data_IF_640580033057
#
_entry.id   IF_640580033057
#
_cell.length_a   1.000
_cell.length_b   1.000
_cell.length_c   1.000
_cell.angle_alpha   90.00
_cell.angle_beta   90.00
_cell.angle_gamma   90.00
#
_symmetry.space_group_name_H-M   'P 1'
#
loop_
_entity.id
_entity.type
_entity.pdbx_description
1 polymer ?
#
# COMPACT_ATOMS: atom_id res chain seq x y z
N UNK A 1 -14.75 -11.69 8.20
CA UNK A 1 -15.82 -12.79 9.33
C UNK A 1 -14.77 -11.83 10.84
N UNK A 2 -16.19 -11.17 11.41
CA UNK A 2 -16.58 -10.31 12.78
C UNK A 2 -16.13 -8.81 12.96
N UNK A 3 -15.98 -8.53 14.29
CA UNK A 3 -15.96 -7.21 14.18
C UNK A 3 -14.66 -6.57 14.00
N UNK A 4 -13.26 -7.27 13.91
CA UNK A 4 -11.84 -7.37 13.59
C UNK A 4 -11.55 -5.82 12.77
N UNK A 5 -10.42 -5.19 13.16
CA UNK A 5 -9.68 -4.46 11.94
C UNK A 5 -10.22 -4.36 10.43
N UNK A 6 -10.33 -3.50 9.94
CA UNK A 6 -10.11 -3.29 8.11
C UNK A 6 -9.26 -2.74 7.39
N UNK A 7 -8.27 -3.65 6.80
CA UNK A 7 -7.48 -3.00 6.14
C UNK A 7 -7.46 -3.19 4.64
N UNK A 8 -6.73 -2.15 4.31
CA UNK A 8 -6.57 -1.57 2.78
C UNK A 8 -5.32 -2.00 2.29
N UNK A 9 -5.12 -3.09 1.41
CA UNK A 9 -3.64 -3.40 0.69
C UNK A 9 -3.32 -2.91 -0.46
N UNK A 10 -2.93 -1.95 -1.33
CA UNK A 10 -2.80 -1.57 -2.02
C UNK A 10 -0.78 -2.05 -3.17
N UNK A 11 -1.22 -2.00 -4.41
CA UNK A 11 -0.12 -2.17 -4.66
C UNK A 11 -0.55 -1.90 -6.90
N UNK A 12 0.33 -1.48 -7.44
CA UNK A 12 0.48 -1.26 -9.07
C UNK A 12 -0.04 0.10 -8.77
N UNK A 13 0.04 1.16 -7.77
CA UNK A 13 -0.36 2.38 -8.11
C UNK A 13 0.63 3.45 -9.05
N UNK A 14 1.76 2.92 -9.22
CA UNK A 14 2.22 3.36 -10.50
C UNK A 14 2.59 1.54 -11.46
N UNK A 15 2.40 1.26 -12.89
CA UNK A 15 2.24 0.11 -13.28
C UNK A 15 3.50 -0.31 -13.77
N UNK A 16 4.22 0.76 -13.96
CA UNK A 16 5.92 -0.65 -13.82
C UNK A 16 6.67 -1.01 -12.46
N UNK A 17 5.63 -1.10 -11.45
CA UNK A 17 6.33 -1.67 -10.03
C UNK A 17 5.48 -2.99 -9.82
N UNK A 18 6.24 -4.11 -9.91
CA UNK A 18 5.65 -5.85 -9.86
C UNK A 18 5.33 -6.16 -8.74
N UNK A 19 6.48 -5.78 -8.03
CA UNK A 19 6.78 -6.23 -6.41
C UNK A 19 5.62 -6.37 -5.86
N UNK A 20 4.60 -5.31 -5.22
CA UNK A 20 3.48 -4.70 -4.55
C UNK A 20 2.66 -6.22 -4.92
N UNK A 21 2.21 -5.59 -6.42
CA UNK A 21 0.95 -6.67 -7.28
C UNK A 21 1.57 -8.09 -7.11
N UNK A 22 2.56 -8.75 -7.20
CA UNK A 22 3.05 -9.99 -7.04
C UNK A 22 2.90 -10.57 -5.50
N UNK A 23 3.17 -9.50 -4.80
CA UNK A 23 3.13 -10.09 -3.35
C UNK A 23 1.79 -10.21 -2.81
N UNK A 24 0.95 -9.18 -3.12
CA UNK A 24 -0.46 -9.03 -3.05
C UNK A 24 -1.09 -10.38 -3.46
N UNK A 25 -0.83 -10.27 -4.91
CA UNK A 25 -1.51 -11.87 -5.37
C UNK A 25 -0.58 -13.41 -4.56
N UNK A 26 0.45 -13.27 -4.17
CA UNK A 26 0.61 -14.33 -3.44
C UNK A 26 -0.22 -14.36 -2.60
N UNK A 27 -0.48 -13.60 -1.45
CA UNK A 27 -0.74 -13.20 -0.29
C UNK A 27 -2.39 -13.69 -0.55
N UNK A 28 -3.10 -13.43 -1.76
CA UNK A 28 -4.80 -13.07 -1.85
C UNK A 28 -4.92 -14.85 -2.27
N UNK A 29 -3.64 -15.75 -2.17
CA UNK A 29 -4.06 -17.43 -2.25
C UNK A 29 -3.75 -17.79 -1.50
N UNK A 30 -3.08 -17.82 -0.58
CA UNK A 30 -2.57 -18.39 0.62
C UNK A 30 -3.60 -17.52 1.95
N UNK A 31 -4.42 -16.97 2.09
CA UNK A 31 -4.87 -16.42 3.06
C UNK A 31 -6.49 -17.53 3.31
N UNK A 32 -6.78 -17.56 4.61
CA UNK A 32 -7.58 -18.83 5.15
C UNK A 32 -8.45 -18.31 5.73
N UNK A 33 -9.92 -17.96 5.23
CA UNK A 33 -10.81 -17.08 5.68
C UNK A 33 -11.21 -17.57 6.99
N UNK A 34 -11.11 -18.57 7.47
CA UNK A 34 -11.78 -19.36 9.03
C UNK A 34 -10.61 -18.61 9.42
N UNK A 35 -9.51 -18.47 9.25
CA UNK A 35 -8.12 -18.36 10.01
C UNK A 35 -7.87 -16.59 10.39
N UNK A 36 -9.00 -15.97 9.90
CA UNK A 36 -9.18 -14.41 10.27
C UNK A 36 -10.21 -13.84 10.54
N UNK A 37 -9.81 -12.69 11.59
CA UNK A 37 -11.05 -11.85 12.37
C UNK A 37 -10.58 -10.44 11.67
N UNK A 38 -12.08 -10.11 10.88
CA UNK A 38 -11.17 -8.32 10.16
C UNK A 38 -11.80 -8.86 8.72
N UNK A 39 -11.43 -7.49 7.89
CA UNK A 39 -11.43 -7.24 6.56
C UNK A 39 -10.64 -6.93 6.33
N UNK A 40 -10.10 -7.80 4.76
CA UNK A 40 -9.03 -7.28 3.99
C UNK A 40 -9.31 -7.09 2.60
N UNK A 41 -9.02 -5.77 2.48
CA UNK A 41 -9.63 -5.45 0.58
C UNK A 41 -7.72 -4.89 0.27
N UNK A 42 -7.56 -6.45 -1.23
CA UNK A 42 -6.84 -6.47 -1.85
C UNK A 42 -6.69 -5.74 -3.46
N UNK A 43 -5.83 -4.68 -3.91
CA UNK A 43 -6.10 -3.93 -5.16
C UNK A 43 -4.79 -4.19 -5.25
N UNK A 44 -4.53 -5.44 -6.30
CA UNK A 44 -2.80 -5.97 -6.53
C UNK A 44 -2.31 -4.39 -7.50
N UNK A 45 -3.91 -4.30 -8.20
CA UNK A 45 -3.20 -3.18 -9.35
C UNK A 45 -4.03 -2.30 -9.68
N UNK A 46 -4.12 -1.09 -8.64
CA UNK A 46 -4.93 0.10 -8.55
C UNK A 46 -5.31 0.38 -9.50
N UNK A 47 -3.68 1.17 -10.40
CA UNK A 47 -3.72 1.74 -11.93
C UNK A 47 -3.84 0.73 -13.32
N UNK A 48 -4.63 -0.30 -13.55
CA UNK A 48 -4.46 -1.36 -13.98
C UNK A 48 -4.41 -1.16 -14.93
N UNK A 49 -4.51 -0.06 -16.25
CA UNK A 49 -4.68 -0.01 -17.41
C UNK A 49 -2.84 0.66 -17.45
N UNK A 50 -2.35 1.35 -16.05
CA UNK A 50 -0.88 1.39 -16.26
C UNK A 50 -0.17 -0.10 -15.99
N UNK A 51 -0.48 -0.94 -15.54
CA UNK A 51 -0.13 -1.79 -15.04
C UNK A 51 0.04 -2.95 -16.39
N UNK A 52 -0.90 -2.85 -16.98
CA UNK A 52 -1.21 -3.80 -18.17
C UNK A 52 0.19 -2.75 -19.69
N UNK A 53 0.46 -2.06 -19.37
CA UNK A 53 1.65 -1.08 -19.97
C UNK A 53 2.64 -1.12 -20.03
N UNK A 54 2.97 -1.37 -18.03
CA UNK A 54 4.01 -1.55 -17.39
C UNK A 54 4.47 0.02 -17.60
N UNK A 55 3.77 0.87 -17.54
CA UNK A 55 3.93 2.32 -17.23
C UNK A 55 4.20 3.22 -16.11
N UNK A 56 4.14 4.18 -15.75
CA UNK A 56 4.38 4.87 -14.74
C UNK A 56 3.01 5.77 -14.48
N UNK A 57 2.82 6.38 -15.24
CA UNK A 57 1.47 6.91 -15.53
C UNK A 57 0.27 6.27 -16.24
N UNK A 58 -1.07 6.48 -16.02
CA UNK A 58 -1.90 6.04 -16.47
C UNK A 58 -1.94 6.26 -18.08
N UNK A 59 -2.10 5.31 -18.87
CA UNK A 59 -2.42 5.54 -20.12
C UNK A 59 -3.41 6.37 -20.86
N UNK A 60 -5.12 6.46 -20.39
CA UNK A 60 -6.37 6.94 -20.82
C UNK A 60 -5.78 8.47 -20.73
N UNK A 61 -4.84 9.30 -19.62
CA UNK A 61 -5.00 10.41 -19.43
C UNK A 61 -3.54 10.66 -18.99
N UNK A 62 -2.68 10.09 -19.13
CA UNK A 62 -1.31 10.34 -18.77
C UNK A 62 -1.07 11.32 -17.42
N UNK A 63 -2.11 11.03 -16.33
CA UNK A 63 -1.60 11.46 -14.92
C UNK A 63 -1.06 10.04 -14.19
N UNK A 64 -0.18 10.78 -13.33
CA UNK A 64 0.25 10.00 -12.27
C UNK A 64 -0.84 9.52 -11.32
N UNK A 65 -1.09 8.20 -10.43
CA UNK A 65 -1.98 8.27 -9.60
C UNK A 65 -1.71 9.11 -8.45
N UNK A 66 0.11 8.42 -7.47
CA UNK A 66 0.21 9.56 -7.24
C UNK A 66 0.42 10.91 -6.82
N UNK A 67 -0.30 11.48 -7.73
CA UNK A 67 -0.09 12.98 -7.48
C UNK A 67 -1.61 13.55 -8.29
N UNK A 68 -2.73 12.66 -7.88
CA UNK A 68 -4.23 12.81 -8.02
C UNK A 68 -4.89 13.27 -6.87
N UNK A 69 -4.65 12.91 -6.06
CA UNK A 69 -5.38 13.35 -4.84
C UNK A 69 -5.36 14.53 -4.35
N UNK A 70 -6.58 15.44 -4.19
CA UNK A 70 -7.69 14.41 -3.59
C UNK A 70 -8.75 13.70 -4.68
N UNK A 71 -8.37 14.16 -5.40
CA UNK A 71 -8.95 13.44 -7.05
C UNK A 71 -10.19 14.77 -7.36
N UNK A 72 -11.37 14.26 -8.45
CA UNK A 72 -12.27 15.25 -8.84
C UNK A 72 -13.26 14.23 -9.27
N UNK A 73 -14.26 13.88 -9.06
CA UNK A 73 -15.39 12.71 -9.28
C UNK A 73 -15.46 12.86 -11.03
N UNK A 74 -15.44 14.27 -10.93
CA UNK A 74 -16.15 14.65 -12.66
C UNK A 74 -14.79 15.02 -13.62
N UNK A 75 -13.63 14.39 -13.22
CA UNK A 75 -12.33 14.51 -13.13
C UNK A 75 -12.01 13.13 -14.85
N UNK A 76 -10.65 13.44 -14.95
CA UNK A 76 -10.35 12.17 -15.50
C UNK A 76 -10.09 10.74 -15.01
N UNK A 77 -10.32 9.53 -15.82
CA UNK A 77 -10.22 8.11 -14.93
C UNK A 77 -9.63 8.02 -13.93
N UNK A 78 -8.12 8.88 -13.66
CA UNK A 78 -7.30 8.74 -12.12
C UNK A 78 -7.46 9.45 -11.51
N UNK A 79 -8.34 10.83 -11.52
CA UNK A 79 -8.87 11.37 -10.76
C UNK A 79 -10.09 11.32 -10.19
N UNK A 80 -11.00 10.56 -11.01
CA UNK A 80 -12.19 9.79 -10.14
C UNK A 80 -11.69 8.55 -9.88
N UNK A 81 -10.73 7.64 -9.66
CA UNK A 81 -10.34 6.88 -8.83
C UNK A 81 -9.91 7.69 -7.42
N UNK A 82 -8.76 8.13 -7.63
CA UNK A 82 -8.63 9.33 -6.75
C UNK A 82 -9.39 9.67 -5.84
N UNK A 83 -10.48 10.36 -5.89
CA UNK A 83 -11.27 10.75 -5.56
C UNK A 83 -11.97 9.84 -4.89
N UNK A 84 -12.74 8.56 -5.26
CA UNK A 84 -12.84 7.16 -4.55
C UNK A 84 -12.34 7.05 -3.73
N UNK A 85 -11.02 6.71 -3.86
CA UNK A 85 -10.03 6.11 -2.91
C UNK A 85 -10.53 7.07 -1.45
N UNK A 86 -10.28 8.35 -1.70
CA UNK A 86 -9.93 9.57 -0.75
C UNK A 86 -11.27 9.55 0.23
N UNK A 87 -12.65 10.24 -0.79
CA UNK A 87 -13.94 10.08 -0.12
C UNK A 87 -14.67 8.71 0.62
N UNK A 88 -14.41 7.73 -0.01
CA UNK A 88 -15.10 6.60 0.77
C UNK A 88 -14.16 5.79 0.68
N UNK A 89 -12.68 4.96 0.03
CA UNK A 89 -12.67 3.76 0.61
C UNK A 89 -11.79 3.85 1.63
N UNK A 90 -10.45 4.88 1.78
CA UNK A 90 -9.94 5.11 3.10
C UNK A 90 -10.46 5.52 4.23
N UNK A 91 -11.22 6.34 4.34
CA UNK A 91 -11.97 6.18 5.81
C UNK A 91 -13.01 5.28 6.17
N UNK A 92 -13.44 4.70 5.46
CA UNK A 92 -13.61 3.26 5.29
C UNK A 92 -12.62 1.89 6.37
N UNK A 93 -11.18 2.47 6.74
CA UNK A 93 -10.65 1.22 6.61
C UNK A 93 -9.86 1.47 7.93
N UNK A 94 -9.18 0.97 8.66
CA UNK A 94 -8.48 0.90 9.78
C UNK A 94 -6.70 1.57 9.80
N UNK A 95 -6.36 0.84 8.53
CA UNK A 95 -5.49 0.92 7.99
C UNK A 95 -5.03 1.04 6.61
N UNK A 96 -4.24 1.49 5.77
CA UNK A 96 -3.59 1.56 4.92
C UNK A 96 -1.98 1.27 4.48
N UNK A 97 -2.16 0.18 3.08
CA UNK A 97 -0.75 -0.09 3.02
C UNK A 97 -0.49 0.14 1.88
N UNK A 98 0.51 0.47 1.27
CA UNK A 98 0.73 0.81 -0.17
C UNK A 98 2.00 0.52 -0.89
N UNK A 99 2.51 -0.54 -1.55
CA UNK A 99 3.73 -1.20 -1.94
C UNK A 99 4.21 -0.89 -3.35
N UNK A 100 5.25 0.14 -2.80
CA UNK A 100 5.95 0.77 -4.40
C UNK A 100 7.19 -0.06 -4.51
N UNK A 101 7.98 0.41 -5.42
CA UNK A 101 9.67 0.22 -5.97
C UNK A 101 9.61 0.97 -6.96
N UNK A 102 10.99 0.97 -7.40
CA UNK A 102 11.74 1.95 -8.00
C UNK A 102 11.44 1.40 -9.46
N UNK A 103 10.37 1.00 -10.08
CA UNK A 103 10.40 0.58 -11.15
C UNK A 103 11.03 0.41 -12.38
N UNK A 104 10.90 0.48 -13.29
CA UNK A 104 12.01 0.27 -14.17
C UNK A 104 13.08 1.35 -14.37
N UNK A 105 13.08 2.81 -13.85
CA UNK A 105 13.88 3.70 -13.75
C UNK A 105 14.92 3.75 -12.75
N UNK A 106 14.65 3.16 -11.50
CA UNK A 106 15.50 3.01 -10.16
C UNK A 106 15.27 1.55 -9.15
N UNK A 107 16.01 1.54 -8.68
CA UNK A 107 16.30 0.31 -7.58
C UNK A 107 16.17 1.00 -6.09
N UNK A 108 15.41 0.83 -5.30
CA UNK A 108 15.36 1.09 -4.13
C UNK A 108 15.71 -0.10 -2.93
N UNK A 109 16.75 -0.15 -2.09
CA UNK A 109 16.79 -0.82 -0.82
C UNK A 109 15.69 -0.71 -0.48
N UNK A 110 14.76 -2.02 0.14
CA UNK A 110 13.82 -2.09 0.54
C UNK A 110 13.59 -1.47 2.03
N UNK A 111 12.58 -0.67 2.05
CA UNK A 111 12.51 0.16 3.21
C UNK A 111 11.21 0.41 3.34
N UNK A 112 10.32 0.57 4.62
CA UNK A 112 9.42 1.08 5.17
C UNK A 112 9.51 1.99 5.22
N UNK A 113 7.98 3.22 4.75
CA UNK A 113 7.94 4.68 4.86
C UNK A 113 6.45 4.78 5.44
N UNK A 114 7.27 5.75 6.83
CA UNK A 114 6.18 6.27 7.44
C UNK A 114 5.98 7.76 7.06
N UNK A 115 4.58 8.71 7.17
CA UNK A 115 4.06 9.88 7.03
C UNK A 115 4.08 10.38 8.05
N UNK A 116 5.18 11.47 8.30
CA UNK A 116 5.10 12.06 9.59
C UNK A 116 3.67 13.20 9.38
N UNK A 117 3.02 13.32 10.90
CA UNK A 117 1.77 14.17 10.66
C UNK A 117 2.38 15.08 12.06
N UNK A 118 1.39 16.17 11.91
CA UNK A 118 0.89 17.52 13.04
C UNK A 118 -0.24 16.19 14.31
N UNK A 119 -1.15 15.50 13.80
CA UNK A 119 -1.15 14.47 14.72
C UNK A 119 -0.55 14.02 15.06
N UNK A 120 0.00 13.47 16.24
CA UNK A 120 1.14 12.60 16.84
C UNK A 120 0.49 11.37 16.85
N UNK A 121 -0.56 11.03 17.23
CA UNK A 121 -1.06 9.92 17.51
C UNK A 121 -1.25 9.01 16.09
N UNK A 122 -1.51 9.73 15.10
CA UNK A 122 -1.38 9.55 13.23
C UNK A 122 -0.11 8.92 13.48
N UNK A 123 0.58 9.80 13.95
CA UNK A 123 2.41 9.81 13.30
C UNK A 123 2.74 8.58 14.32
N UNK A 124 2.25 8.04 15.42
CA UNK A 124 2.98 6.83 15.98
C UNK A 124 2.08 5.71 15.17
N UNK A 125 0.90 6.24 14.84
CA UNK A 125 -0.10 4.97 14.38
C UNK A 125 0.90 4.75 12.93
N UNK A 126 1.48 5.55 11.87
CA UNK A 126 2.60 4.92 10.75
C UNK A 126 3.58 4.42 11.80
N UNK A 127 4.65 5.11 12.16
CA UNK A 127 5.44 4.17 12.62
C UNK A 127 4.87 3.22 13.01
N UNK A 128 4.10 2.66 13.86
CA UNK A 128 3.94 1.47 14.27
C UNK A 128 3.96 -0.14 13.23
N UNK A 129 3.27 0.53 12.12
CA UNK A 129 2.78 0.24 10.75
C UNK A 129 3.99 -0.80 9.91
N UNK A 130 4.78 0.26 9.93
CA UNK A 130 6.25 0.31 9.15
C UNK A 130 7.33 -0.28 9.94
N UNK A 131 6.95 -0.26 11.70
CA UNK A 131 8.07 -1.32 12.43
C UNK A 131 7.23 -2.66 12.71
N UNK A 132 6.44 -3.06 12.58
CA UNK A 132 5.08 -4.41 12.62
C UNK A 132 5.49 -4.79 10.93
N UNK A 133 5.84 -3.96 9.74
CA UNK A 133 6.69 -4.56 8.47
C UNK A 133 7.78 -5.35 8.77
N UNK A 134 8.63 -5.02 9.47
CA UNK A 134 9.37 -5.76 9.82
C UNK A 134 10.83 -5.43 8.91
N UNK A 135 10.77 -4.74 8.22
CA UNK A 135 12.30 -4.17 7.39
C UNK A 135 13.01 -3.59 7.78
N UNK A 136 14.42 -4.02 7.82
CA UNK A 136 15.45 -2.85 8.48
C UNK A 136 15.73 -1.09 8.43
N UNK A 137 14.96 -0.66 7.46
CA UNK A 137 15.21 0.22 7.07
C UNK A 137 13.66 1.22 7.30
N UNK A 138 13.20 1.92 7.97
CA UNK A 138 12.53 2.64 7.75
C UNK A 138 12.86 4.23 7.67
N UNK A 139 12.12 4.69 6.50
CA UNK A 139 12.43 6.00 5.84
C UNK A 139 10.95 7.16 6.62
N UNK A 140 11.43 8.00 7.25
CA UNK A 140 10.37 8.75 7.72
C UNK A 140 9.83 10.17 7.05
N UNK A 141 9.10 9.85 5.89
CA UNK A 141 8.61 11.18 5.39
C UNK A 141 8.23 12.50 6.34
N UNK A 142 9.25 13.24 5.88
CA UNK A 142 9.17 14.54 6.45
C UNK A 142 7.99 15.56 5.83
N UNK A 143 8.02 16.99 6.83
CA UNK A 143 6.83 18.35 6.19
C UNK A 143 6.43 18.49 4.37
N UNK A 144 7.49 18.15 3.91
CA UNK A 144 7.82 18.21 2.50
C UNK A 144 6.90 16.54 1.61
N UNK A 145 6.35 16.07 2.23
CA UNK A 145 5.22 15.01 1.41
C UNK A 145 4.54 15.48 0.35
N UNK A 146 4.20 15.33 -0.75
CA UNK A 146 3.37 15.91 -1.98
C UNK A 146 2.12 15.44 -1.21
N UNK A 147 1.52 16.53 -1.47
CA UNK A 147 -0.26 17.16 -0.86
C UNK A 147 -1.25 15.84 -1.93
N UNK A 148 -0.54 15.89 -2.34
CA UNK A 148 -1.72 15.04 -4.42
C UNK A 148 -1.50 13.49 -3.96
N UNK A 149 -0.70 12.62 -3.31
CA UNK A 149 -0.05 11.73 -2.85
C UNK A 149 -0.82 10.39 -2.14
N UNK A 150 -0.91 9.25 -2.44
CA UNK A 150 -1.94 8.18 -1.30
C UNK A 150 -1.85 8.58 0.07
N UNK A 151 -0.33 8.90 0.62
CA UNK A 151 0.14 9.16 2.20
C UNK A 151 -0.97 10.83 2.76
N UNK A 152 -0.41 11.45 1.48
CA UNK A 152 -1.45 12.80 2.35
C UNK A 152 -3.13 12.97 2.22
N UNK A 153 -3.50 11.73 1.66
CA UNK A 153 -4.71 11.42 1.17
C UNK A 153 -5.43 10.63 2.66
N UNK A 154 -4.76 9.70 3.10
CA UNK A 154 -4.57 9.40 4.63
C UNK A 154 -4.32 9.47 5.38
N UNK A 155 -3.59 10.90 5.47
CA UNK A 155 -3.20 11.70 6.56
C UNK A 155 -4.33 12.89 6.71
N UNK A 156 -5.32 13.27 6.01
CA UNK A 156 -6.43 13.98 5.80
C UNK A 156 -7.69 13.23 6.13
N UNK A 157 -7.55 11.81 5.75
CA UNK A 157 -8.80 11.07 6.08
C UNK A 157 -8.43 10.76 7.74
N UNK A 158 -7.74 10.67 8.47
CA UNK A 158 -7.00 10.22 9.77
C UNK A 158 -6.46 9.05 10.03
N UNK A 159 -6.43 8.36 8.93
CA UNK A 159 -5.89 6.84 8.85
C UNK A 159 -4.94 6.35 9.19
N UNK A 160 -4.91 5.43 10.07
CA UNK A 160 -3.05 5.01 9.71
C UNK A 160 -2.74 4.45 8.52
N UNK A 161 -1.69 4.82 7.76
CA UNK A 161 -0.56 4.23 6.43
C UNK A 161 0.61 4.00 7.08
N UNK A 162 1.41 3.58 6.34
CA UNK A 162 2.65 2.87 5.79
C UNK A 162 2.54 2.19 4.25
N UNK A 163 3.39 2.86 3.49
CA UNK A 163 4.03 2.52 2.06
C UNK A 163 5.31 1.69 2.28
N UNK A 164 6.00 0.93 1.38
CA UNK A 164 6.96 0.41 1.47
C UNK A 164 7.79 0.60 -0.15
N UNK A 165 9.10 0.85 -0.28
CA UNK A 165 9.64 0.56 -1.49
C UNK A 165 10.63 -0.31 -1.82
N UNK A 166 10.19 -1.50 -2.56
CA UNK A 166 10.70 -2.51 -2.68
C UNK A 166 11.60 -2.83 -3.71
N UNK A 167 12.91 -2.86 -4.20
CA UNK A 167 13.40 -3.22 -4.77
C UNK A 167 13.28 -2.20 -6.41
N UNK A 168 13.19 -2.73 -7.78
CA UNK A 168 12.56 -1.78 -8.71
C UNK A 168 13.35 -2.60 -9.71
N UNK A 169 14.08 -2.04 -10.67
CA UNK A 169 14.60 -2.35 -11.83
C UNK A 169 14.18 -2.81 -13.44
N UNK A 170 12.13 -2.93 -13.32
CA UNK A 170 11.86 -3.37 -14.51
C UNK A 170 11.34 -4.62 -14.20
N UNK A 171 11.53 -5.53 -12.87
CA UNK A 171 11.70 -6.92 -12.83
C UNK A 171 10.95 -7.44 -11.41
N UNK A 172 10.43 -8.47 -11.07
CA UNK A 172 10.73 -9.05 -9.33
C UNK A 172 11.37 -9.88 -9.14
N UNK A 173 11.96 -9.85 -8.15
CA UNK A 173 13.13 -10.93 -7.65
C UNK A 173 12.27 -11.56 -6.53
N UNK A 174 12.37 -13.21 -6.49
CA UNK A 174 11.74 -14.06 -4.90
C UNK A 174 12.10 -13.49 -4.28
N UNK A 175 13.63 -12.66 -3.94
CA UNK A 175 13.65 -12.26 -2.24
C UNK A 175 12.93 -11.28 -2.11
N UNK A 176 12.35 -10.24 -2.86
CA UNK A 176 11.66 -8.59 -2.49
C UNK A 176 10.53 -9.44 -2.35
N UNK A 177 9.93 -10.38 -2.85
CA UNK A 177 8.75 -10.58 -3.28
C UNK A 177 8.54 -11.70 -1.68
N UNK A 178 9.39 -12.38 -1.30
CA UNK A 178 9.39 -12.78 0.48
C UNK A 178 9.31 -11.83 1.38
N UNK A 179 9.71 -10.75 1.31
CA UNK A 179 10.46 -9.52 1.89
C UNK A 179 8.99 -8.51 2.26
N UNK A 180 8.41 -8.44 1.37
CA UNK A 180 7.04 -8.01 1.03
C UNK A 180 5.80 -8.95 1.74
N UNK A 181 5.85 -10.48 1.27
CA UNK A 181 4.62 -11.28 1.86
C UNK A 181 5.20 -11.18 3.42
N UNK A 182 6.12 -11.31 3.82
CA UNK A 182 6.08 -11.77 5.32
C UNK A 182 5.68 -10.36 5.79
N UNK A 183 6.51 -9.01 5.19
CA UNK A 183 5.76 -7.75 5.73
C UNK A 183 4.51 -7.73 6.00
N UNK A 184 3.73 -7.86 5.00
CA UNK A 184 2.21 -7.75 4.65
C UNK A 184 1.82 -9.01 6.01
N UNK A 185 2.09 -10.24 6.38
CA UNK A 185 1.87 -11.54 7.14
C UNK A 185 2.30 -10.76 8.62
N UNK A 186 3.25 -10.32 8.87
CA UNK A 186 2.96 -9.44 10.34
C UNK A 186 2.48 -7.90 10.55
N UNK A 187 1.96 -7.20 9.36
CA UNK A 187 1.09 -6.39 10.22
C UNK A 187 -0.11 -6.59 9.95
N UNK A 188 -1.25 -7.97 9.28
CA UNK A 188 -1.89 -8.73 9.59
C UNK A 188 -1.70 -9.43 10.78
N UNK A 189 -0.66 -9.33 11.52
CA UNK A 189 -0.69 -10.17 12.68
C UNK A 189 -0.55 -8.75 14.08
N UNK A 190 0.07 -7.96 13.56
CA UNK A 190 -0.01 -7.13 14.33
C UNK A 190 -1.55 -6.02 14.35
N UNK A 191 -2.51 -6.25 13.49
CA UNK A 191 -3.51 -5.60 13.72
C UNK A 191 -5.06 -6.29 14.24
N UNK A 192 -4.04 -8.05 14.86
CA UNK A 192 -4.88 -9.12 15.00
C UNK A 192 -6.16 -9.36 14.25
N UNK A 193 -5.84 -9.27 12.51
CA UNK A 193 -6.49 -9.51 11.88
C UNK A 193 -5.88 -11.15 11.12
N UNK A 194 -5.19 -11.75 11.49
CA UNK A 194 -4.81 -13.48 11.75
C UNK A 194 -4.84 -13.59 13.30
N UNK A 195 -5.98 -15.00 13.12
CA UNK A 195 -6.15 -15.51 14.54
C UNK A 195 -5.07 -16.33 14.90
N UNK A 196 -3.86 -16.71 14.05
CA UNK A 196 -2.57 -17.73 14.30
C UNK A 196 -1.42 -16.94 13.42
N UNK A 197 -0.28 -17.31 14.70
CA UNK A 197 0.48 -16.66 14.55
C UNK A 197 1.57 -17.30 13.04
N UNK A 198 0.95 -18.44 13.01
CA UNK A 198 1.93 -18.98 11.97
C UNK A 198 1.59 -19.14 10.49
N UNK A 199 1.88 -18.13 9.77
CA UNK A 199 1.95 -18.28 8.61
C UNK A 199 3.42 -19.28 7.87
N UNK A 200 3.75 -19.99 7.67
CA UNK A 200 4.95 -20.35 7.17
C UNK A 200 4.50 -20.38 5.64
N UNK A 201 5.10 -19.67 5.03
CA UNK A 201 5.44 -19.62 3.58
C UNK A 201 6.14 -20.96 3.44
N UNK A 202 5.57 -21.88 2.50
CA UNK A 202 5.92 -23.12 1.60
C UNK A 202 6.82 -22.62 0.43
#
# INVERSE_FOLDING_TARGET
>A
NGDGKKILIIGGTHGDEFEGPSAIMRIARALELDKMNGHIILIPALTFAAVQKSSRTNPLDNVNMNRAFPGNPNGTPTEMLAHFLESELIPSCDAVIDLHSGGKASFFEPCALATSSKNKDLFRSNLNLAEAFGIQLIWVLGKNNDDRSLNSAAERANVAMMAAELGGGGGVSPEITNIAETGLINILNYLNILKTKSFVTK
#
